data_IF_692752247080
#
_entry.id   IF_692752247080
#
_cell.length_a   1.000
_cell.length_b   1.000
_cell.length_c   1.000
_cell.angle_alpha   90.00
_cell.angle_beta   90.00
_cell.angle_gamma   90.00
#
_symmetry.space_group_name_H-M   'P 1'
#
loop_
_entity.id
_entity.type
_entity.pdbx_description
1 polymer ?
#
# COMPACT_ATOMS: atom_id res chain seq x y z
N UNK A 1 -22.39 -89.95 5.91
CA UNK A 1 -21.77 -88.41 6.64
C UNK A 1 -22.34 -87.67 5.54
N UNK A 2 -22.98 -86.44 5.96
CA UNK A 2 -23.46 -85.11 5.30
C UNK A 2 -22.08 -84.42 4.71
N UNK A 3 -23.20 -83.80 3.56
CA UNK A 3 -22.08 -83.04 2.50
C UNK A 3 -22.50 -81.59 3.13
N UNK A 4 -21.23 -81.10 3.95
CA UNK A 4 -21.70 -79.42 4.50
C UNK A 4 -22.03 -78.75 2.79
N UNK A 5 -22.83 -78.16 2.77
CA UNK A 5 -22.98 -77.26 1.47
C UNK A 5 -22.39 -75.89 2.45
N UNK A 6 -21.09 -75.25 1.83
CA UNK A 6 -21.03 -73.84 2.52
C UNK A 6 -21.79 -73.00 1.52
N UNK A 7 -22.93 -72.56 1.78
CA UNK A 7 -23.18 -71.05 1.48
C UNK A 7 -22.96 -70.56 1.81
N UNK A 8 -22.20 -69.81 0.44
CA UNK A 8 -21.63 -68.57 -0.03
C UNK A 8 -22.95 -67.35 0.07
N UNK A 9 -23.37 -67.13 1.31
CA UNK A 9 -23.91 -65.46 1.66
C UNK A 9 -22.91 -64.50 0.63
N UNK A 10 -23.35 -64.37 -0.52
CA UNK A 10 -23.41 -63.35 -1.68
C UNK A 10 -23.26 -62.17 -0.74
N UNK A 11 -22.08 -61.67 -0.38
CA UNK A 11 -22.27 -60.61 0.02
C UNK A 11 -21.70 -59.54 -1.07
N UNK A 12 -22.57 -59.04 -1.74
CA UNK A 12 -22.11 -58.03 -2.35
C UNK A 12 -20.98 -57.02 -2.69
N UNK A 13 -20.02 -57.38 -3.29
CA UNK A 13 -18.73 -56.72 -3.81
C UNK A 13 -19.15 -55.44 -4.61
N UNK A 14 -19.46 -54.41 -3.40
CA UNK A 14 -19.89 -52.77 -3.99
C UNK A 14 -18.18 -52.50 -5.13
N UNK A 15 -18.58 -51.99 -6.43
CA UNK A 15 -18.07 -51.67 -7.39
C UNK A 15 -16.80 -51.08 -7.09
N UNK A 16 -15.97 -51.21 -6.28
CA UNK A 16 -14.67 -50.06 -6.31
C UNK A 16 -14.77 -48.90 -7.39
N UNK A 17 -14.51 -47.63 -7.08
CA UNK A 17 -15.21 -46.90 -7.66
C UNK A 17 -13.70 -46.45 -8.15
N UNK A 18 -13.80 -46.76 -9.71
CA UNK A 18 -12.34 -46.80 -10.05
C UNK A 18 -12.74 -44.89 -10.43
N UNK A 19 -11.54 -44.03 -10.02
CA UNK A 19 -11.28 -42.83 -10.01
C UNK A 19 -10.56 -43.30 -11.35
N UNK A 20 -10.72 -42.46 -12.74
CA UNK A 20 -10.44 -42.20 -14.07
C UNK A 20 -9.33 -41.71 -13.78
N UNK A 21 -7.83 -42.84 -14.02
CA UNK A 21 -6.45 -41.79 -13.95
C UNK A 21 -6.49 -40.38 -14.52
N UNK A 22 -6.03 -39.53 -14.00
CA UNK A 22 -5.69 -38.30 -14.94
C UNK A 22 -5.20 -38.37 -15.85
N UNK A 23 -5.24 -38.39 -17.20
CA UNK A 23 -4.36 -38.29 -18.26
C UNK A 23 -3.85 -37.02 -18.89
N UNK A 24 -2.47 -37.53 -17.98
CA UNK A 24 -1.38 -36.56 -18.14
C UNK A 24 -1.00 -36.79 -19.43
N UNK A 25 -1.36 -35.79 -20.42
CA UNK A 25 -0.75 -35.80 -22.14
C UNK A 25 0.10 -34.34 -22.08
N UNK A 26 1.25 -34.75 -22.47
CA UNK A 26 2.65 -33.89 -22.23
C UNK A 26 2.16 -32.31 -22.33
N UNK A 27 1.26 -32.18 -23.46
CA UNK A 27 0.70 -31.24 -23.98
C UNK A 27 0.32 -30.16 -23.03
N UNK A 28 -0.79 -30.99 -21.96
CA UNK A 28 -1.76 -30.21 -20.98
C UNK A 28 -0.42 -29.83 -19.91
N UNK A 29 0.90 -30.66 -19.61
CA UNK A 29 2.11 -30.19 -18.43
C UNK A 29 2.54 -29.00 -19.13
N UNK A 30 3.04 -28.81 -20.04
CA UNK A 30 3.45 -27.69 -21.38
C UNK A 30 2.62 -26.14 -21.16
N UNK A 31 1.68 -26.83 -21.29
CA UNK A 31 0.35 -25.58 -21.11
C UNK A 31 0.39 -24.67 -19.86
N UNK A 32 0.49 -26.14 -18.52
CA UNK A 32 0.59 -25.22 -17.00
C UNK A 32 1.47 -24.81 -16.66
N UNK A 33 3.08 -24.96 -17.41
CA UNK A 33 4.38 -25.32 -16.92
C UNK A 33 4.13 -23.51 -17.49
N UNK A 34 3.72 -23.29 -18.53
CA UNK A 34 3.54 -21.63 -19.19
C UNK A 34 2.27 -20.87 -18.61
N UNK A 35 1.65 -21.31 -18.19
CA UNK A 35 0.74 -20.85 -17.95
C UNK A 35 1.47 -20.00 -16.36
N UNK A 36 1.94 -21.14 -15.46
CA UNK A 36 2.71 -21.07 -14.58
C UNK A 36 3.54 -19.68 -14.15
N UNK A 37 4.58 -20.13 -15.56
CA UNK A 37 5.76 -19.08 -15.80
C UNK A 37 5.21 -17.47 -16.39
N UNK A 38 4.13 -17.31 -16.98
CA UNK A 38 3.24 -16.08 -17.22
C UNK A 38 2.88 -15.58 -16.00
N UNK A 39 2.18 -16.51 -14.76
CA UNK A 39 1.74 -15.85 -13.71
C UNK A 39 2.77 -15.13 -12.89
N UNK A 40 3.88 -16.05 -12.81
CA UNK A 40 5.52 -15.45 -12.43
C UNK A 40 6.15 -14.04 -12.68
N UNK A 41 5.82 -14.76 -13.81
CA UNK A 41 6.23 -12.97 -14.57
C UNK A 41 5.29 -11.68 -14.20
N UNK A 42 4.07 -11.82 -14.12
CA UNK A 42 2.94 -11.32 -13.81
C UNK A 42 3.09 -10.33 -12.59
N UNK A 43 3.57 -11.26 -11.62
CA UNK A 43 3.77 -11.28 -10.27
C UNK A 43 4.98 -10.25 -10.12
N UNK A 44 6.03 -10.72 -11.00
CA UNK A 44 7.13 -9.80 -10.68
C UNK A 44 7.14 -8.41 -11.14
N UNK A 45 6.43 -8.38 -12.51
CA UNK A 45 5.77 -6.94 -12.41
C UNK A 45 5.17 -5.95 -12.23
N UNK A 46 3.79 -6.57 -11.43
CA UNK A 46 3.70 -6.51 -10.40
C UNK A 46 3.90 -5.35 -9.33
N UNK A 47 4.77 -6.13 -8.58
CA UNK A 47 5.55 -5.98 -7.84
C UNK A 47 6.76 -4.88 -8.07
N UNK A 48 7.25 -4.91 -8.87
CA UNK A 48 8.15 -3.78 -9.78
C UNK A 48 7.55 -2.30 -10.00
N UNK A 49 5.81 -2.00 -10.41
CA UNK A 49 5.72 -1.04 -11.00
C UNK A 49 4.69 -0.58 -9.69
N UNK A 50 4.18 -1.64 -8.71
CA UNK A 50 3.60 -0.93 -7.77
C UNK A 50 4.28 -0.17 -6.43
N UNK A 51 6.30 -0.17 -6.34
CA UNK A 51 7.15 0.28 -5.94
C UNK A 51 7.21 1.59 -6.45
N UNK A 52 6.89 1.67 -7.57
CA UNK A 52 6.99 2.99 -8.55
C UNK A 52 5.74 4.26 -8.32
N UNK A 53 4.76 3.70 -7.69
CA UNK A 53 3.55 4.34 -7.38
C UNK A 53 3.35 4.89 -5.89
N UNK A 54 4.27 4.69 -4.75
CA UNK A 54 4.41 4.99 -3.80
C UNK A 54 4.07 6.38 -3.19
N UNK A 55 3.12 6.85 -2.33
CA UNK A 55 3.23 8.16 -2.23
C UNK A 55 4.42 8.94 -1.18
N UNK A 56 5.02 9.84 -1.74
CA UNK A 56 6.02 10.91 -1.18
C UNK A 56 6.36 10.54 0.55
N UNK A 57 7.16 10.24 1.30
CA UNK A 57 7.73 10.60 2.35
C UNK A 57 7.02 11.86 2.81
N UNK A 58 6.95 12.17 3.98
CA UNK A 58 6.82 13.28 4.50
C UNK A 58 6.90 13.72 5.72
N UNK A 59 7.82 14.53 6.36
CA UNK A 59 7.80 14.40 8.01
C UNK A 59 7.94 15.74 8.24
N UNK A 60 6.89 16.53 9.41
CA UNK A 60 7.54 17.57 9.55
C UNK A 60 8.18 17.44 11.12
N UNK A 61 8.86 18.39 11.21
CA UNK A 61 9.97 19.09 12.03
C UNK A 61 9.29 19.95 12.98
N UNK A 62 8.70 21.16 12.38
CA UNK A 62 8.23 22.12 13.05
C UNK A 62 6.74 22.60 12.55
N UNK A 63 5.60 22.67 13.31
CA UNK A 63 5.51 22.46 14.45
C UNK A 63 5.36 20.14 14.57
N UNK A 64 6.42 20.15 15.50
CA UNK A 64 6.21 18.33 15.94
C UNK A 64 4.56 18.09 16.02
N UNK A 65 4.19 19.05 17.18
CA UNK A 65 2.78 18.26 17.83
C UNK A 65 1.95 19.86 17.49
N UNK A 66 0.73 19.81 17.86
CA UNK A 66 -0.40 21.22 17.67
C UNK A 66 0.41 21.39 19.38
N UNK A 67 0.39 22.98 18.81
CA UNK A 67 0.87 24.06 20.02
C UNK A 67 -0.01 25.64 19.86
N UNK A 68 -0.06 26.02 21.24
CA UNK A 68 -0.10 26.95 21.36
C UNK A 68 0.98 28.27 20.87
N UNK A 69 1.11 29.33 20.68
CA UNK A 69 1.63 30.59 20.39
C UNK A 69 1.39 32.47 20.17
N UNK A 70 2.10 33.24 20.56
CA UNK A 70 2.10 34.88 21.04
C UNK A 70 1.90 35.20 19.52
N UNK A 71 2.82 34.45 18.58
CA UNK A 71 3.58 35.19 17.61
C UNK A 71 2.26 35.37 16.30
N UNK A 72 2.17 36.26 15.45
CA UNK A 72 1.41 35.90 14.55
C UNK A 72 2.08 35.33 13.67
N UNK A 73 3.05 34.80 13.44
CA UNK A 73 3.71 34.19 12.26
C UNK A 73 4.13 32.86 12.68
N UNK A 74 4.31 31.98 11.54
CA UNK A 74 5.02 30.63 11.77
C UNK A 74 5.53 30.10 11.41
N UNK A 75 7.23 29.60 11.29
CA UNK A 75 7.94 28.88 10.30
C UNK A 75 7.72 27.39 10.72
N UNK A 76 7.02 26.77 9.62
CA UNK A 76 7.19 25.28 9.32
C UNK A 76 8.60 24.95 8.81
N UNK A 77 8.50 23.77 9.22
CA UNK A 77 10.01 23.00 8.54
C UNK A 77 9.67 21.50 8.69
N UNK A 78 10.45 21.24 7.46
CA UNK A 78 10.27 19.51 7.13
C UNK A 78 10.96 18.81 6.40
N UNK A 79 10.27 17.85 6.31
CA UNK A 79 11.67 17.32 4.99
C UNK A 79 10.48 16.54 4.28
N UNK A 80 10.72 16.34 2.89
CA UNK A 80 9.85 15.52 1.76
C UNK A 80 10.83 14.67 0.71
N UNK A 81 10.46 14.14 0.07
CA UNK A 81 11.14 13.68 -1.39
C UNK A 81 11.69 14.97 -2.38
N UNK A 82 12.78 14.71 -2.74
CA UNK A 82 13.25 16.15 -3.56
C UNK A 82 12.59 16.21 -4.73
N UNK A 83 12.15 15.03 -5.62
CA UNK A 83 11.03 15.61 -6.76
C UNK A 83 9.77 15.50 -5.98
N UNK A 84 9.18 16.01 -5.20
CA UNK A 84 7.56 15.48 -5.11
C UNK A 84 7.52 17.37 -4.85
N UNK A 85 5.87 17.54 -5.83
CA UNK A 85 5.71 18.76 -5.28
C UNK A 85 4.90 18.83 -4.17
N UNK A 86 5.16 19.94 -2.85
CA UNK A 86 4.85 20.21 -1.83
C UNK A 86 3.56 22.07 -1.91
N UNK A 87 2.56 21.53 -0.99
CA UNK A 87 1.94 22.84 -0.98
C UNK A 87 1.68 22.74 0.69
N UNK A 88 1.47 23.80 0.89
CA UNK A 88 1.73 24.51 2.56
C UNK A 88 -0.23 25.40 2.30
N UNK A 89 -1.48 24.38 2.75
CA UNK A 89 -2.36 25.31 2.95
C UNK A 89 -2.85 25.95 1.54
N UNK A 90 -2.32 25.06 0.72
CA UNK A 90 -2.73 24.74 -0.85
C UNK A 90 -1.79 25.99 -2.11
N UNK A 91 -0.91 26.51 -0.82
CA UNK A 91 -0.07 27.34 -1.79
C UNK A 91 1.39 26.67 -1.60
N UNK A 92 2.24 26.32 -2.78
CA UNK A 92 2.99 26.07 -3.38
C UNK A 92 4.81 26.48 -2.69
N UNK A 93 5.05 25.27 -2.05
CA UNK A 93 7.07 25.32 -1.11
C UNK A 93 7.86 25.13 -1.82
N UNK A 94 8.49 25.29 -2.72
CA UNK A 94 10.03 25.18 -3.18
C UNK A 94 10.80 24.20 -2.20
N UNK A 95 11.02 23.29 -2.63
CA UNK A 95 12.26 22.03 -1.83
C UNK A 95 13.45 22.45 -2.65
N UNK A 96 14.45 22.00 -1.06
CA UNK A 96 15.88 22.39 -1.86
C UNK A 96 16.70 21.06 -2.30
N UNK A 97 17.72 20.90 -2.48
CA UNK A 97 18.20 19.47 -3.08
C UNK A 97 18.01 18.30 -2.20
N UNK A 98 17.98 18.30 -0.88
CA UNK A 98 17.84 17.08 0.10
C UNK A 98 16.41 17.31 0.25
N UNK A 99 15.27 17.88 -0.43
CA UNK A 99 14.07 17.90 -0.44
C UNK A 99 13.50 18.44 1.03
N UNK A 100 14.36 19.34 2.01
CA UNK A 100 14.00 19.88 3.06
C UNK A 100 13.25 21.04 2.32
N UNK A 101 12.27 21.68 3.51
CA UNK A 101 11.10 22.73 3.40
C UNK A 101 11.56 23.86 4.61
N UNK A 102 11.45 24.92 4.31
CA UNK A 102 10.81 26.19 4.96
C UNK A 102 10.17 26.99 4.55
N UNK A 103 9.37 27.12 5.17
CA UNK A 103 8.11 28.18 4.85
C UNK A 103 7.76 28.83 6.31
N UNK A 104 7.59 30.37 6.28
CA UNK A 104 6.36 30.96 7.23
C UNK A 104 4.85 31.46 6.60
N UNK A 105 4.49 31.05 7.65
CA UNK A 105 3.15 31.26 7.30
C UNK A 105 2.54 32.51 8.56
N UNK A 106 1.30 33.00 7.82
CA UNK A 106 0.39 34.21 8.96
C UNK A 106 -0.49 33.14 9.30
N UNK A 107 -0.89 33.54 10.65
CA UNK A 107 -1.84 32.77 11.82
C UNK A 107 -2.68 34.41 11.66
N UNK A 108 -4.13 33.79 11.86
CA UNK A 108 -5.20 34.15 12.06
C UNK A 108 -5.46 34.10 13.71
N UNK A 109 -5.99 35.62 14.67
CA UNK A 109 -5.84 35.00 15.85
C UNK A 109 -7.67 34.18 16.00
N UNK A 110 -6.88 32.44 17.04
CA UNK A 110 -7.50 31.53 17.54
C UNK A 110 -6.60 30.37 16.73
N UNK A 111 -7.71 29.18 16.18
CA UNK A 111 -7.17 28.40 15.58
C UNK A 111 -6.95 28.07 14.29
N UNK A 112 -5.46 27.89 13.83
CA UNK A 112 -5.14 27.81 12.86
C UNK A 112 -4.80 26.22 12.05
N UNK A 113 -5.63 25.57 10.91
CA UNK A 113 -5.51 24.30 10.83
C UNK A 113 -4.38 24.42 10.01
N UNK A 114 -3.35 24.24 9.51
CA UNK A 114 -2.48 23.88 8.23
C UNK A 114 -2.19 22.61 8.07
N UNK A 115 -2.64 22.97 6.38
CA UNK A 115 -2.34 21.06 5.60
C UNK A 115 -1.05 21.79 4.57
N UNK A 116 -0.81 20.46 5.03
CA UNK A 116 0.49 20.48 4.51
C UNK A 116 0.64 18.88 3.51
N UNK A 117 0.55 18.85 2.31
CA UNK A 117 0.52 17.75 0.95
C UNK A 117 1.83 17.89 0.43
N UNK A 118 2.41 16.54 0.37
CA UNK A 118 3.47 16.13 -0.70
C UNK A 118 2.81 15.40 -1.64
N UNK A 119 3.02 15.09 -2.82
CA UNK A 119 2.51 14.75 -3.83
C UNK A 119 3.40 14.78 -5.35
N UNK A 120 3.65 12.86 -5.76
CA UNK A 120 4.67 12.63 -6.75
C UNK A 120 3.85 12.77 -8.06
N UNK A 121 5.29 12.73 -8.88
CA UNK A 121 4.95 12.77 -10.33
C UNK A 121 3.41 11.59 -10.54
N UNK A 122 3.34 10.88 -10.09
CA UNK A 122 2.23 9.88 -10.15
C UNK A 122 0.80 10.07 -9.73
N UNK A 123 0.60 11.51 -9.13
CA UNK A 123 -0.49 11.95 -8.12
C UNK A 123 -0.72 11.40 -7.02
N UNK A 124 0.35 10.41 -6.27
CA UNK A 124 -0.03 10.08 -5.16
C UNK A 124 0.51 10.93 -4.49
N UNK A 125 -0.46 11.21 -3.32
CA UNK A 125 -0.10 12.04 -2.01
C UNK A 125 -0.03 11.78 -0.64
N UNK A 126 0.67 12.17 0.44
CA UNK A 126 0.61 11.97 1.80
C UNK A 126 0.43 13.19 2.15
N UNK A 127 -0.25 13.47 3.33
CA UNK A 127 -1.12 14.91 3.89
C UNK A 127 -0.69 14.93 5.33
N UNK A 128 -0.66 15.67 5.82
CA UNK A 128 -0.12 16.32 7.47
C UNK A 128 -1.10 17.29 7.65
N UNK A 129 -1.82 17.17 8.68
CA UNK A 129 -2.51 18.59 8.93
C UNK A 129 -1.92 18.68 10.51
N UNK A 130 -1.54 20.22 11.01
CA UNK A 130 -1.29 20.57 12.01
C UNK A 130 -2.37 21.88 12.58
N UNK A 131 -2.86 21.60 14.12
CA UNK A 131 -3.54 22.89 14.39
C UNK A 131 -2.41 23.97 15.22
N UNK A 132 -2.50 25.19 14.83
CA UNK A 132 -1.72 26.07 15.62
C UNK A 132 -2.85 27.05 16.46
N UNK A 133 -2.84 27.51 17.51
CA UNK A 133 -3.67 28.17 18.11
C UNK A 133 -2.71 29.58 18.43
N UNK A 134 -3.27 30.66 18.06
CA UNK A 134 -2.66 31.83 18.29
C UNK A 134 -3.34 32.57 19.01
N UNK A 135 -2.60 32.52 20.53
CA UNK A 135 -3.69 33.82 20.83
C UNK A 135 -2.75 35.09 21.57
N UNK A 136 -3.11 36.69 21.04
CA UNK A 136 -2.59 37.79 21.07
C UNK A 136 -2.63 38.11 22.54
N UNK A 137 -1.49 38.27 22.63
CA UNK A 137 -1.34 38.57 24.23
C UNK A 137 -1.06 39.71 24.47
#
# INVERSE_FOLDING_TARGET
MKKTKLELKDKAIRPIKRIKPLLITPKRIVVFVFILFLILVAIYFWREISFLVTAPKLEVNQPPTDITITEGSFEILGKTEATAYLTVNKEEVYLDKEGNFKTTIELSEGLNIIKIESKNRFNKKNEIIRRIIYEKR
#
